data_IF_078647415744
#
_entry.id   IF_078647415744
#
_cell.length_a   1.000
_cell.length_b   1.000
_cell.length_c   1.000
_cell.angle_alpha   90.00
_cell.angle_beta   90.00
_cell.angle_gamma   90.00
#
_symmetry.space_group_name_H-M   'P 1'
#
loop_
_entity.id
_entity.type
_entity.pdbx_description
1 polymer ?
#
# COMPACT_ATOMS: atom_id res chain seq x y z
N UNK A 1 -21.67 -14.53 -17.35
CA UNK A 1 -20.43 -14.00 -16.90
C UNK A 1 -20.58 -13.52 -15.59
N UNK A 2 -19.81 -14.05 -14.62
CA UNK A 2 -19.51 -14.05 -13.52
C UNK A 2 -18.67 -12.73 -13.27
N UNK A 3 -19.37 -11.43 -12.49
CA UNK A 3 -18.71 -10.11 -12.57
C UNK A 3 -17.46 -11.12 -11.26
N UNK A 4 -16.10 -10.28 -11.34
CA UNK A 4 -15.58 -10.43 -10.42
C UNK A 4 -15.66 -9.47 -9.00
N UNK A 5 -16.32 -10.67 -8.48
CA UNK A 5 -17.00 -10.19 -7.22
C UNK A 5 -15.72 -9.88 -6.10
N UNK A 6 -15.01 -9.45 -6.59
CA UNK A 6 -13.80 -9.75 -5.65
C UNK A 6 -13.11 -8.26 -5.60
N UNK A 7 -11.94 -7.90 -4.33
CA UNK A 7 -11.40 -6.51 -4.41
C UNK A 7 -10.76 -6.53 -5.73
N UNK A 8 -10.43 -4.99 -6.22
CA UNK A 8 -9.83 -4.52 -7.92
C UNK A 8 -8.28 -4.53 -6.93
N UNK A 9 -7.29 -4.69 -8.10
CA UNK A 9 -6.12 -4.08 -8.00
C UNK A 9 -5.97 -3.23 -8.77
N UNK A 10 -5.21 -1.94 -8.15
CA UNK A 10 -4.89 -1.08 -9.01
C UNK A 10 -2.58 -1.05 -9.04
N UNK A 11 -2.10 -1.31 -10.56
CA UNK A 11 -0.84 -1.16 -10.49
C UNK A 11 -0.73 0.37 -11.13
N UNK A 12 0.51 0.57 -10.77
CA UNK A 12 1.45 1.99 -11.47
C UNK A 12 0.86 1.93 -13.07
N UNK A 13 0.01 2.93 -13.98
CA UNK A 13 0.45 3.60 -14.96
C UNK A 13 -1.29 3.30 -15.48
N UNK A 14 -1.98 2.28 -14.62
CA UNK A 14 -3.21 2.24 -14.88
C UNK A 14 -4.05 3.32 -14.21
N UNK A 15 -5.21 3.70 -14.66
CA UNK A 15 -6.20 4.81 -13.97
C UNK A 15 -7.21 4.13 -13.79
N UNK A 16 -8.26 4.19 -12.80
CA UNK A 16 -9.57 3.58 -12.12
C UNK A 16 -9.72 4.36 -11.47
N UNK A 17 -11.55 4.81 -10.98
CA UNK A 17 -12.37 5.09 -9.82
C UNK A 17 -11.86 4.77 -8.84
N UNK A 18 -11.71 5.72 -7.87
CA UNK A 18 -11.54 4.98 -6.46
C UNK A 18 -12.97 5.77 -5.48
N UNK A 19 -13.66 4.93 -5.27
CA UNK A 19 -14.98 5.13 -4.25
C UNK A 19 -14.29 5.95 -2.89
N UNK A 20 -14.76 7.18 -2.29
CA UNK A 20 -14.55 7.23 -0.68
C UNK A 20 -14.48 6.23 0.13
N UNK A 21 -13.34 6.25 0.76
CA UNK A 21 -13.21 5.22 2.25
C UNK A 21 -12.99 3.70 1.59
N UNK A 22 -13.31 3.65 -0.09
CA UNK A 22 -12.88 1.88 -0.24
C UNK A 22 -11.80 1.62 -0.86
N UNK A 23 -10.66 2.37 -1.36
CA UNK A 23 -9.35 2.82 -1.86
C UNK A 23 -8.24 2.19 -0.59
N UNK A 24 -7.25 1.77 -0.49
CA UNK A 24 -6.37 1.03 0.34
C UNK A 24 -4.62 1.72 -0.55
N UNK A 25 -4.08 2.70 0.01
CA UNK A 25 -2.54 2.71 -0.78
C UNK A 25 -1.28 1.71 -0.29
N UNK A 26 -0.99 0.87 -1.13
CA UNK A 26 0.38 0.50 -0.01
C UNK A 26 1.51 1.06 -0.28
N UNK A 27 1.95 1.77 0.77
CA UNK A 27 2.97 2.59 0.92
C UNK A 27 4.21 1.82 1.24
N UNK A 28 5.68 1.92 1.08
CA UNK A 28 6.61 1.33 1.55
C UNK A 28 7.78 0.92 0.46
N UNK A 29 8.58 0.44 0.84
CA UNK A 29 9.87 0.05 0.05
C UNK A 29 9.31 -0.55 -1.17
N UNK A 30 9.96 -0.46 -2.87
CA UNK A 30 9.90 -1.15 -3.66
C UNK A 30 10.97 -2.30 -3.49
N UNK A 31 11.03 -3.15 -3.70
CA UNK A 31 11.91 -3.96 -4.45
C UNK A 31 12.26 -3.85 -5.47
N UNK A 32 13.74 -4.23 -6.07
CA UNK A 32 14.08 -4.10 -7.55
C UNK A 32 13.35 -4.54 -8.65
N UNK A 33 13.53 -4.20 -9.51
CA UNK A 33 12.84 -4.79 -10.83
C UNK A 33 13.36 -6.64 -11.07
N UNK A 34 12.14 -7.46 -11.21
CA UNK A 34 12.61 -8.93 -11.18
C UNK A 34 11.95 -9.34 -9.57
N UNK A 35 12.04 -8.31 -8.63
CA UNK A 35 12.21 -9.09 -7.22
C UNK A 35 10.37 -8.79 -6.98
N UNK A 36 9.85 -7.40 -7.25
CA UNK A 36 8.83 -7.27 -6.99
C UNK A 36 7.68 -8.15 -7.06
N UNK A 37 7.15 -9.22 -8.03
CA UNK A 37 6.75 -9.95 -8.38
C UNK A 37 6.53 -11.12 -7.24
N UNK A 38 7.59 -10.96 -6.10
CA UNK A 38 7.64 -12.38 -4.81
C UNK A 38 7.69 -11.24 -3.63
N UNK A 39 7.34 -10.18 -3.79
CA UNK A 39 7.59 -9.13 -2.76
C UNK A 39 6.36 -8.96 -1.58
N UNK A 40 6.42 -8.04 -0.52
CA UNK A 40 5.20 -7.92 0.04
C UNK A 40 4.10 -7.48 -0.29
N UNK A 41 4.31 -6.30 -1.42
CA UNK A 41 2.88 -5.80 -1.65
C UNK A 41 1.89 -6.88 -2.33
N UNK A 42 2.75 -7.99 -3.40
CA UNK A 42 1.71 -9.07 -4.01
C UNK A 42 1.36 -9.90 -2.94
N UNK A 43 2.16 -10.28 -1.75
CA UNK A 43 1.53 -11.31 -0.56
C UNK A 43 0.56 -10.60 -0.11
N UNK A 44 0.38 -9.26 0.30
CA UNK A 44 -0.81 -8.55 0.25
C UNK A 44 -1.79 -8.61 -0.59
N UNK A 45 -1.53 -8.05 -1.67
CA UNK A 45 -2.58 -7.93 -2.81
C UNK A 45 -3.21 -9.85 -2.89
N UNK A 46 -2.67 -10.48 -2.92
CA UNK A 46 -3.11 -12.01 -3.11
C UNK A 46 -3.66 -12.53 -1.84
N UNK A 47 -3.67 -12.22 -0.76
CA UNK A 47 -4.18 -12.49 0.75
C UNK A 47 -5.93 -11.93 0.66
N UNK A 48 -5.83 -10.50 0.32
CA UNK A 48 -6.83 -9.63 -0.10
C UNK A 48 -8.01 -10.53 -1.39
N UNK A 49 -7.40 -10.44 -2.60
CA UNK A 49 -7.95 -10.70 -3.92
C UNK A 49 -8.36 -12.66 -3.11
N UNK A 50 -8.00 -13.00 -2.56
CA UNK A 50 -8.56 -14.48 -1.84
C UNK A 50 -9.74 -14.20 -0.87
N UNK A 51 -10.14 -12.61 -0.13
CA UNK A 51 -11.41 -12.59 1.02
C UNK A 51 -12.41 -12.46 0.18
N UNK A 52 -13.29 -13.41 0.72
CA UNK A 52 -14.76 -12.94 -0.06
C UNK A 52 -15.59 -11.92 0.32
N UNK A 53 -15.12 -11.21 1.62
CA UNK A 53 -15.97 -10.39 2.06
C UNK A 53 -15.40 -8.86 1.87
N UNK A 54 -14.57 -9.07 0.71
CA UNK A 54 -13.77 -7.96 -0.20
C UNK A 54 -14.33 -7.67 -1.56
N UNK A 55 -14.88 -6.62 -2.18
CA UNK A 55 -15.51 -6.90 -3.31
C UNK A 55 -15.17 -5.69 -4.36
N UNK A 56 -15.40 -5.67 -5.45
CA UNK A 56 -15.54 -4.79 -6.88
C UNK A 56 -15.45 -3.42 -6.67
N UNK A 57 -15.83 -3.01 -5.14
CA UNK A 57 -16.32 -1.49 -4.50
C UNK A 57 -14.62 -1.47 -4.06
N UNK A 58 -14.25 -2.20 -3.65
CA UNK A 58 -12.71 -1.67 -2.72
C UNK A 58 -11.95 -2.32 -3.83
N UNK A 59 -10.39 -1.39 -3.71
CA UNK A 59 -9.50 -1.02 -4.38
C UNK A 59 -8.24 -1.30 -3.30
N UNK A 60 -7.45 -2.31 -3.84
CA UNK A 60 -5.73 -2.29 -3.59
C UNK A 60 -5.37 -1.23 -4.55
N UNK A 61 -4.63 -0.24 -4.15
CA UNK A 61 -3.56 0.13 -5.63
C UNK A 61 -2.23 -0.20 -4.40
N UNK A 62 -1.24 -0.55 -5.52
CA UNK A 62 -0.13 -0.47 -5.96
C UNK A 62 0.86 0.31 -6.87
N UNK A 63 2.27 1.28 -6.03
CA UNK A 63 2.38 1.92 -6.71
C UNK A 63 3.93 1.38 -7.88
N UNK A 64 3.72 -0.38 -7.70
CA UNK A 64 4.24 -0.92 -8.52
C UNK A 64 3.98 -1.55 -10.12
N UNK A 65 4.45 -1.84 -11.12
CA UNK A 65 4.32 -2.05 -12.19
C UNK A 65 4.02 -3.71 -12.07
N UNK A 66 2.62 -3.92 -12.96
CA UNK A 66 2.18 -5.39 -12.76
C UNK A 66 2.66 -6.58 -13.06
N UNK A 67 3.84 -6.56 -13.53
CA UNK A 67 4.64 -7.22 -14.12
C UNK A 67 6.22 -7.57 -13.27
N UNK A 68 6.50 -6.63 -12.18
CA UNK A 68 7.24 -6.45 -11.64
C UNK A 68 8.63 -5.58 -12.06
N UNK A 69 8.81 -5.01 -13.13
CA UNK A 69 9.69 -3.93 -14.18
C UNK A 69 9.38 -2.89 -14.28
N UNK A 70 10.49 -2.01 -13.60
CA UNK A 70 10.27 -0.55 -13.76
C UNK A 70 10.42 0.36 -15.35
N UNK A 71 11.27 -0.84 -16.28
CA UNK A 71 11.12 -0.48 -17.86
C UNK A 71 9.91 -0.21 -18.41
N UNK A 72 9.13 -0.87 -17.86
CA UNK A 72 7.40 -0.64 -18.26
C UNK A 72 6.82 0.54 -18.02
N UNK A 73 7.37 1.51 -16.79
CA UNK A 73 6.91 2.38 -16.83
C UNK A 73 7.90 3.32 -16.71
N UNK A 74 9.08 3.41 -16.75
CA UNK A 74 10.44 4.14 -17.17
C UNK A 74 10.11 4.22 -19.00
N UNK A 75 9.15 5.52 -19.13
CA UNK A 75 9.23 5.99 -20.76
C UNK A 75 10.44 6.93 -20.77
N UNK A 76 11.59 6.77 -21.24
CA UNK A 76 12.36 7.89 -21.72
C UNK A 76 12.34 8.85 -22.90
N UNK A 77 11.69 8.40 -24.05
CA UNK A 77 11.38 9.06 -24.78
C UNK A 77 9.76 9.79 -24.91
N UNK A 78 9.37 10.39 -24.23
CA UNK A 78 7.32 11.06 -24.26
C UNK A 78 7.22 11.59 -25.68
N UNK A 79 6.53 11.38 -26.16
CA UNK A 79 6.06 11.99 -27.42
C UNK A 79 4.94 13.26 -28.08
N UNK A 80 4.63 13.59 -26.60
CA UNK A 80 3.48 14.69 -26.17
C UNK A 80 3.91 15.14 -24.67
N UNK A 81 3.69 16.22 -24.73
CA UNK A 81 3.50 17.04 -23.26
C UNK A 81 2.21 15.79 -22.55
N UNK A 82 1.33 15.82 -22.85
CA UNK A 82 0.30 15.02 -22.29
C UNK A 82 1.10 13.90 -21.61
N UNK A 83 1.60 12.93 -22.43
CA UNK A 83 2.54 11.31 -22.30
C UNK A 83 3.30 11.74 -21.39
N UNK A 84 4.44 13.28 -21.14
CA UNK A 84 5.14 13.58 -20.26
C UNK A 84 4.78 13.44 -19.06
N UNK A 85 3.36 14.19 -18.53
CA UNK A 85 2.53 14.43 -17.32
C UNK A 85 2.42 12.76 -17.08
N UNK A 86 1.38 12.08 -18.02
CA UNK A 86 0.91 10.97 -17.49
C UNK A 86 2.09 10.01 -16.94
N UNK A 87 3.19 10.26 -17.58
CA UNK A 87 3.84 9.19 -17.38
C UNK A 87 5.64 9.41 -16.52
N UNK A 88 4.71 10.34 -15.45
CA UNK A 88 5.42 11.11 -14.15
C UNK A 88 4.65 10.02 -13.39
N UNK A 89 5.82 9.13 -12.44
CA UNK A 89 5.59 8.06 -11.76
C UNK A 89 5.33 9.00 -10.41
N UNK A 90 6.14 10.11 -9.93
CA UNK A 90 5.19 10.41 -8.68
C UNK A 90 3.88 11.46 -8.60
N UNK A 91 3.60 11.73 -10.10
CA UNK A 91 2.32 12.19 -10.15
C UNK A 91 1.38 11.40 -9.47
N UNK A 92 1.61 10.09 -10.47
CA UNK A 92 0.70 8.95 -10.20
C UNK A 92 0.61 8.72 -8.65
N UNK A 93 1.85 8.51 -8.09
CA UNK A 93 1.50 8.01 -6.43
C UNK A 93 0.82 9.36 -6.03
N UNK A 94 1.06 10.61 -6.02
CA UNK A 94 0.51 11.72 -5.39
C UNK A 94 -0.52 11.51 -5.26
N UNK A 95 -1.50 11.58 -7.09
CA UNK A 95 -2.59 11.15 -7.56
C UNK A 95 -3.27 10.21 -6.34
N UNK A 96 -3.06 8.74 -6.73
CA UNK A 96 -3.95 7.93 -5.53
C UNK A 96 -3.99 7.88 -4.25
N UNK A 97 -2.41 8.51 -3.87
CA UNK A 97 -2.39 8.06 -2.29
C UNK A 97 -3.52 9.62 -1.89
N UNK A 98 -3.96 10.95 -2.89
CA UNK A 98 -4.93 11.53 -2.18
C UNK A 98 -6.28 11.09 -2.37
N UNK A 99 -6.26 10.41 -3.21
CA UNK A 99 -7.76 9.49 -3.51
C UNK A 99 -8.06 8.50 -2.79
N UNK A 100 -7.07 7.65 -2.06
CA UNK A 100 -7.25 6.73 -0.90
C UNK A 100 -7.46 7.05 0.45
N UNK A 101 -8.52 7.00 0.89
CA UNK A 101 -8.72 7.29 2.26
C UNK A 101 -7.91 6.76 3.50
N UNK A 102 -7.52 5.57 3.04
CA UNK A 102 -6.69 4.24 3.73
C UNK A 102 -5.11 4.35 2.97
N UNK A 103 -4.26 5.03 3.75
CA UNK A 103 -2.60 4.39 3.59
C UNK A 103 -2.24 3.35 4.65
N UNK A 104 -1.98 2.27 3.97
CA UNK A 104 -1.29 1.25 4.42
C UNK A 104 -0.04 1.25 4.14
N UNK A 105 1.27 1.40 5.09
CA UNK A 105 2.79 1.89 5.34
C UNK A 105 3.61 0.16 5.59
N UNK A 106 4.32 -0.26 5.00
CA UNK A 106 5.05 -1.52 5.12
C UNK A 106 6.56 -0.86 5.06
N UNK A 107 6.90 -1.45 6.12
CA UNK A 107 8.75 -0.79 5.84
C UNK A 107 9.68 -1.73 6.31
N UNK A 108 9.52 -3.01 5.47
CA UNK A 108 11.20 -4.07 5.60
C UNK A 108 12.25 -3.18 5.02
N UNK A 109 12.82 -2.04 6.00
CA UNK A 109 14.26 -1.84 5.92
C UNK A 109 15.30 -1.97 6.10
N UNK A 110 16.43 -2.70 4.82
CA UNK A 110 17.62 -3.28 5.35
C UNK A 110 18.93 -2.23 4.89
N UNK A 111 20.20 -2.87 5.70
CA UNK A 111 21.10 -2.35 4.49
C UNK A 111 21.75 -3.12 4.10
N UNK A 112 21.91 -4.00 4.39
CA UNK A 112 22.37 -5.13 3.62
C UNK A 112 21.70 -6.62 3.38
N UNK A 113 22.40 -7.64 2.69
CA UNK A 113 21.69 -8.69 2.30
C UNK A 113 21.58 -9.82 3.19
N UNK A 114 23.03 -10.06 4.46
CA UNK A 114 22.75 -10.67 5.78
C UNK A 114 21.64 -10.54 6.37
N UNK A 115 21.52 -9.50 6.27
CA UNK A 115 20.06 -8.93 7.72
C UNK A 115 19.36 -8.74 7.08
N UNK A 116 18.86 -8.96 5.87
CA UNK A 116 17.61 -8.63 4.79
C UNK A 116 16.85 -9.65 4.44
N UNK A 117 17.46 -10.93 4.65
CA UNK A 117 17.24 -12.27 3.85
C UNK A 117 15.72 -12.34 3.59
N UNK A 118 14.97 -12.63 3.47
CA UNK A 118 13.51 -12.51 2.31
C UNK A 118 13.32 -11.13 1.55
N UNK A 119 13.76 -10.25 2.18
CA UNK A 119 13.49 -8.98 1.62
C UNK A 119 14.66 -8.47 1.22
N UNK A 120 14.76 -7.44 0.22
CA UNK A 120 15.26 -6.95 -0.29
C UNK A 120 16.55 -5.68 0.57
N UNK A 121 17.66 -5.50 0.23
CA UNK A 121 18.65 -4.57 0.94
C UNK A 121 18.07 -2.98 0.81
N UNK A 122 17.32 -2.52 0.80
CA UNK A 122 16.96 -0.98 1.09
C UNK A 122 16.62 -0.44 2.04
N UNK A 123 17.23 0.90 2.23
CA UNK A 123 16.83 1.42 3.76
C UNK A 123 15.68 2.31 3.38
N UNK A 124 14.86 2.41 2.02
CA UNK A 124 13.49 2.84 1.56
C UNK A 124 14.09 4.40 1.73
N UNK A 125 14.89 5.13 1.72
CA UNK A 125 15.17 6.61 1.83
C UNK A 125 13.62 7.57 1.16
N UNK A 126 13.44 7.61 0.20
CA UNK A 126 12.23 7.58 -0.73
C UNK A 126 10.81 7.21 0.36
N UNK A 127 11.06 6.74 0.83
CA UNK A 127 10.01 5.62 1.87
C UNK A 127 9.69 6.60 3.02
N UNK A 128 10.90 6.56 3.64
CA UNK A 128 11.36 7.62 4.64
C UNK A 128 10.56 8.75 4.75
N UNK A 129 10.89 9.51 3.72
CA UNK A 129 9.69 10.67 3.41
C UNK A 129 8.86 10.97 3.09
N UNK A 130 8.30 9.82 2.03
CA UNK A 130 6.25 9.24 2.08
C UNK A 130 5.99 9.58 3.18
N UNK A 131 6.70 8.80 4.27
CA UNK A 131 5.76 8.31 5.73
C UNK A 131 5.72 10.10 6.29
N UNK A 132 6.47 10.49 6.12
CA UNK A 132 6.57 11.81 7.02
C UNK A 132 5.27 12.58 6.36
N UNK A 133 5.31 12.54 5.09
CA UNK A 133 4.30 13.19 4.52
C UNK A 133 3.15 12.92 4.91
N UNK A 134 3.10 11.29 4.68
CA UNK A 134 1.42 10.69 4.44
C UNK A 134 1.04 10.89 5.93
N UNK A 135 2.34 10.70 7.02
CA UNK A 135 1.54 10.71 8.26
C UNK A 135 0.67 12.06 8.91
N UNK A 136 1.43 13.06 8.38
CA UNK A 136 0.95 14.27 8.78
C UNK A 136 -0.46 14.67 8.07
N UNK A 137 -0.74 14.26 6.49
CA UNK A 137 -1.89 13.95 5.77
C UNK A 137 -3.18 13.61 6.69
N UNK A 138 -2.54 12.12 7.40
CA UNK A 138 -3.21 11.19 8.46
C UNK A 138 -3.78 12.19 10.00
N UNK A 139 -3.15 13.07 9.87
CA UNK A 139 -3.31 13.92 11.46
C UNK A 139 -4.09 15.05 10.70
N UNK A 140 -3.86 15.43 10.05
CA UNK A 140 -4.66 17.04 9.81
C UNK A 140 -6.31 16.29 9.40
N UNK A 141 -6.38 15.00 9.51
CA UNK A 141 -7.98 14.46 9.19
C UNK A 141 -8.30 12.96 9.82
N UNK A 142 -8.02 12.92 10.96
CA UNK A 142 -7.91 11.41 11.21
C UNK A 142 -9.61 10.92 11.04
N UNK A 143 -10.93 11.58 11.35
CA UNK A 143 -11.97 11.14 11.00
C UNK A 143 -12.28 10.66 9.42
N UNK A 144 -11.15 10.83 8.45
CA UNK A 144 -11.73 10.65 7.03
C UNK A 144 -11.11 9.65 6.86
N UNK A 145 -9.55 9.77 7.63
CA UNK A 145 -8.56 9.06 6.93
C UNK A 145 -7.91 8.12 8.14
N UNK A 146 -7.65 6.92 6.79
CA UNK A 146 -6.99 5.51 7.98
C UNK A 146 -5.45 5.74 7.56
N UNK A 147 -4.36 5.32 8.98
CA UNK A 147 -3.42 5.19 8.71
C UNK A 147 -2.61 3.78 9.04
N UNK A 148 -2.53 2.86 8.15
CA UNK A 148 -1.81 1.28 8.94
C UNK A 148 -0.42 1.42 8.77
N UNK A 149 0.03 0.84 9.68
CA UNK A 149 1.78 0.78 9.71
C UNK A 149 2.09 -0.52 10.12
N UNK A 150 3.23 -1.25 9.44
CA UNK A 150 3.88 -2.20 9.97
C UNK A 150 4.88 -1.80 9.93
N UNK A 151 6.05 -2.85 10.05
CA UNK A 151 7.59 -3.67 9.92
C UNK A 151 7.87 -5.03 10.49
N UNK A 152 8.74 -5.72 9.75
CA UNK A 152 9.38 -6.77 10.41
C UNK A 152 9.75 -6.21 11.78
N UNK A 153 10.31 -6.82 12.65
CA UNK A 153 10.67 -6.92 14.22
C UNK A 153 11.94 -6.17 14.37
N UNK A 154 12.72 -6.73 12.91
CA UNK A 154 14.17 -6.30 13.38
C UNK A 154 14.63 -5.77 11.88
N UNK A 155 13.80 -4.79 11.46
CA UNK A 155 13.84 -3.63 10.14
C UNK A 155 14.73 -2.16 10.93
N UNK A 156 15.71 -2.11 10.21
CA UNK A 156 16.15 -1.28 10.79
C UNK A 156 16.06 0.40 10.32
N UNK A 157 17.14 0.99 11.31
CA UNK A 157 16.65 2.91 11.20
C UNK A 157 14.97 3.46 11.37
N UNK A 158 13.98 2.34 12.16
CA UNK A 158 12.53 2.47 12.27
C UNK A 158 12.14 3.38 13.62
N UNK A 159 13.21 3.27 15.03
CA UNK A 159 12.71 4.24 15.72
C UNK A 159 12.29 5.61 16.20
N UNK A 160 12.64 6.52 14.97
CA UNK A 160 11.51 7.57 14.85
C UNK A 160 10.34 7.54 14.40
N UNK A 161 10.27 6.56 13.19
CA UNK A 161 8.61 6.54 12.98
C UNK A 161 8.01 5.79 13.82
N UNK A 162 8.54 4.62 14.91
CA UNK A 162 7.84 4.17 15.89
C UNK A 162 7.36 4.85 17.28
N UNK A 163 8.47 5.77 17.52
CA UNK A 163 8.17 7.22 18.24
C UNK A 163 6.95 7.92 17.96
N UNK A 164 7.19 8.35 16.50
CA UNK A 164 6.15 9.52 16.31
C UNK A 164 5.01 8.86 16.13
N UNK A 165 4.72 7.81 15.87
CA UNK A 165 3.14 7.43 15.59
C UNK A 165 2.63 6.74 17.05
N UNK A 166 3.39 6.07 17.59
CA UNK A 166 2.98 5.57 19.19
C UNK A 166 2.55 7.32 19.93
N UNK A 167 3.09 8.60 19.80
CA UNK A 167 2.54 9.52 19.97
C UNK A 167 1.05 10.00 19.86
N UNK A 168 0.83 9.42 18.63
CA UNK A 168 -0.40 9.53 18.12
C UNK A 168 -1.49 8.39 18.27
N UNK A 169 -0.98 7.68 18.55
CA UNK A 169 -2.02 6.31 19.46
C UNK A 169 -2.17 5.37 18.09
N UNK A 170 -0.90 5.18 17.16
CA UNK A 170 -1.14 4.40 16.17
C UNK A 170 -0.37 3.13 16.54
N UNK A 171 -1.05 2.05 16.07
CA UNK A 171 -0.92 0.86 16.71
C UNK A 171 0.05 0.47 15.53
N UNK A 172 1.17 -0.52 15.66
CA UNK A 172 2.27 -1.02 14.83
C UNK A 172 2.34 -2.74 14.64
N UNK A 173 1.74 -2.92 13.13
CA UNK A 173 1.74 -4.54 12.50
C UNK A 173 2.85 -5.07 12.98
N UNK A 174 3.56 -5.97 13.63
CA UNK A 174 4.85 -6.65 13.89
C UNK A 174 4.79 -7.93 13.46
N UNK A 175 5.67 -7.94 11.90
CA UNK A 175 6.19 -9.32 11.64
C UNK A 175 7.16 -9.98 12.57
N UNK A 176 7.69 -11.05 13.02
CA UNK A 176 8.11 -11.57 14.40
C UNK A 176 9.40 -12.05 13.15
N UNK A 177 10.63 -11.51 13.73
CA UNK A 177 12.11 -12.34 12.61
C UNK A 177 12.26 -13.54 12.02
N UNK A 178 11.70 -14.89 13.02
CA UNK A 178 11.69 -15.93 12.73
C UNK A 178 10.49 -15.68 11.65
N UNK A 179 9.80 -15.19 11.58
CA UNK A 179 8.52 -15.55 10.60
C UNK A 179 9.18 -14.59 9.25
N UNK A 180 10.20 -13.90 8.92
CA UNK A 180 10.19 -13.58 7.44
C UNK A 180 10.10 -13.96 6.64
N UNK A 181 9.76 -14.88 6.27
CA UNK A 181 9.01 -16.15 5.33
C UNK A 181 7.65 -15.40 4.83
N UNK A 182 6.98 -14.70 5.32
CA UNK A 182 5.53 -14.72 5.59
C UNK A 182 5.26 -13.36 4.65
N UNK A 183 7.01 -12.69 4.65
CA UNK A 183 7.21 -10.95 4.00
C UNK A 183 5.78 -9.62 4.54
N UNK A 184 4.77 -10.02 5.34
CA UNK A 184 4.39 -9.39 6.06
C UNK A 184 3.51 -9.59 7.24
N UNK A 185 3.10 -8.83 8.37
CA UNK A 185 2.24 -9.79 9.16
C UNK A 185 0.99 -9.69 9.00
N UNK A 186 0.57 -10.97 9.43
CA UNK A 186 -1.28 -11.28 9.17
C UNK A 186 -1.92 -10.55 9.71
N UNK A 187 -1.70 -9.99 11.22
CA UNK A 187 -2.22 -8.35 11.77
C UNK A 187 -2.40 -6.89 10.86
N UNK A 188 -1.29 -7.14 9.57
CA UNK A 188 -1.03 -5.46 8.99
C UNK A 188 -1.70 -5.92 7.98
N UNK A 189 -2.51 -6.95 7.64
CA UNK A 189 -3.33 -7.35 5.97
C UNK A 189 -4.85 -7.23 7.01
N UNK A 190 -4.73 -8.00 8.13
CA UNK A 190 -6.31 -7.67 9.08
C UNK A 190 -6.73 -6.78 9.00
N UNK A 191 -5.57 -5.94 9.30
CA UNK A 191 -6.14 -4.53 9.50
C UNK A 191 -6.70 -3.45 8.47
N UNK A 192 -6.08 -4.03 7.16
CA UNK A 192 -6.52 -3.44 5.64
C UNK A 192 -7.82 -3.92 5.47
N UNK A 193 -7.74 -5.32 5.48
CA UNK A 193 -9.04 -5.93 5.35
C UNK A 193 -10.25 -5.29 6.42
N UNK A 194 -10.14 -5.40 7.74
CA UNK A 194 -10.95 -4.83 8.53
C UNK A 194 -11.71 -3.08 8.07
N UNK A 195 -10.43 -2.84 7.65
CA UNK A 195 -10.49 -1.14 7.26
C UNK A 195 -11.53 -1.25 6.73
N UNK A 196 -11.65 -1.56 5.21
CA UNK A 196 -12.40 -2.03 3.88
C UNK A 196 -13.58 -2.05 4.63
N UNK A 197 -13.70 -3.66 5.13
CA UNK A 197 -15.41 -3.94 5.49
C UNK A 197 -15.77 -2.45 6.36
N UNK A 198 -15.11 -2.13 7.18
CA UNK A 198 -15.43 -1.32 8.64
C UNK A 198 -16.11 -0.02 7.72
N UNK A 199 -15.34 0.44 6.56
CA UNK A 199 -15.45 1.24 5.36
C UNK A 199 -16.49 1.57 4.51
N UNK A 200 -17.39 0.23 4.42
CA UNK A 200 -18.24 -0.24 3.19
C UNK A 200 -19.32 0.13 4.23
N UNK A 201 -20.43 0.97 3.99
CA UNK A 201 -21.55 1.81 4.41
C UNK A 201 -22.38 0.39 4.58
N UNK A 202 -23.25 0.44 5.48
CA UNK A 202 -24.71 -0.72 5.11
C UNK A 202 -25.90 0.76 3.92
N UNK A 203 -25.32 0.32 2.94
CA UNK A 203 -26.20 0.69 2.12
C UNK A 203 -27.95 0.04 2.47
N UNK A 204 -28.16 0.32 3.68
CA UNK A 204 -29.58 0.01 3.83
C UNK A 204 -30.19 0.89 2.46
N UNK A 205 -30.54 0.32 1.27
CA UNK A 205 -31.94 1.53 0.26
C UNK A 205 -33.01 1.51 1.69
N UNK A 206 -33.69 2.00 1.45
CA UNK A 206 -35.23 2.18 2.35
C UNK A 206 -35.69 1.23 1.51
N UNK A 207 -36.48 0.34 1.50
CA UNK A 207 -37.27 -0.39 0.51
C UNK A 207 -38.68 0.30 0.58
N UNK A 208 -38.78 0.85 -0.67
CA UNK A 208 -39.71 1.70 -0.45
C UNK A 208 -40.89 1.18 -0.20
N UNK A 209 -41.76 1.29 0.97
CA UNK A 209 -42.90 0.70 0.92
C UNK A 209 -44.23 1.27 0.26
#
# INVERSE_FOLDING_TARGET
MKTNDHIRTLFSRNHETIFPKLGVFLAGPTSPSGSMINDWRRKVIDELLEDEELNSSMVVVAPEPITGEWSEIDIENPETELERVQNQQMLWEIQYLKLCDVTAFWLPTYWTKETSENFSPNIGPTSRWEFGYFLQEYLKDKENRTFIIGSPEDAEGLQWAKRMTAMHGIEWHILKKEDKQQLVASSFINEIKETLIRNKWPYHYPVSS
#
